data_IF_098035139125
#
_entry.id   IF_098035139125
#
_cell.length_a   1.000
_cell.length_b   1.000
_cell.length_c   1.000
_cell.angle_alpha   90.00
_cell.angle_beta   90.00
_cell.angle_gamma   90.00
#
_symmetry.space_group_name_H-M   'P 1'
#
loop_
_entity.id
_entity.type
_entity.pdbx_description
1 polymer ?
#
# COMPACT_ATOMS: atom_id res chain seq x y z
N UNK A 1 31.71 -33.04 -23.21
CA UNK A 1 31.35 -31.59 -22.99
C UNK A 1 30.12 -30.94 -23.09
N UNK A 2 30.22 -30.11 -24.97
CA UNK A 2 29.18 -30.04 -25.90
C UNK A 2 27.49 -30.23 -25.13
N UNK A 3 27.30 -31.93 -25.30
CA UNK A 3 26.17 -32.25 -25.13
C UNK A 3 25.77 -31.97 -23.22
N UNK A 4 26.40 -31.71 -22.25
CA UNK A 4 26.88 -31.63 -21.01
C UNK A 4 25.78 -30.39 -20.56
N UNK A 5 26.69 -29.30 -21.53
CA UNK A 5 26.54 -27.94 -21.04
C UNK A 5 25.07 -27.48 -22.30
N UNK A 6 24.76 -28.28 -22.69
CA UNK A 6 23.12 -27.89 -23.47
C UNK A 6 21.93 -28.79 -22.55
N UNK A 7 22.35 -29.66 -22.08
CA UNK A 7 21.25 -30.02 -20.82
C UNK A 7 20.65 -28.82 -19.50
N UNK A 8 22.61 -28.52 -19.00
CA UNK A 8 22.56 -27.58 -18.10
C UNK A 8 22.10 -26.34 -18.19
N UNK A 9 22.37 -25.56 -19.45
CA UNK A 9 21.50 -24.50 -19.64
C UNK A 9 19.83 -24.78 -20.07
N UNK A 10 19.42 -25.60 -20.80
CA UNK A 10 18.01 -26.11 -21.39
C UNK A 10 17.24 -26.26 -19.52
N UNK A 11 17.73 -26.93 -18.64
CA UNK A 11 17.62 -27.08 -17.04
C UNK A 11 17.15 -25.74 -16.61
N UNK A 12 18.72 -24.80 -16.75
CA UNK A 12 18.31 -23.12 -15.83
C UNK A 12 17.40 -22.47 -16.72
N UNK A 13 16.88 -22.56 -18.02
CA UNK A 13 16.06 -21.68 -18.95
C UNK A 13 14.88 -22.10 -18.11
N UNK A 14 14.30 -23.53 -18.60
CA UNK A 14 13.37 -23.95 -17.97
C UNK A 14 12.94 -23.66 -16.76
N UNK A 15 13.59 -23.43 -15.36
CA UNK A 15 13.56 -23.47 -14.13
C UNK A 15 13.23 -21.52 -14.35
N UNK A 16 14.30 -21.02 -14.81
CA UNK A 16 13.97 -19.71 -14.56
C UNK A 16 12.38 -19.47 -15.25
N UNK A 17 11.95 -19.50 -16.17
CA UNK A 17 10.74 -19.34 -17.18
C UNK A 17 9.64 -20.21 -16.21
N UNK A 18 9.43 -21.29 -15.35
CA UNK A 18 8.68 -21.54 -14.69
C UNK A 18 8.81 -20.86 -13.28
N UNK A 19 10.19 -20.31 -12.55
CA UNK A 19 10.14 -18.95 -11.37
C UNK A 19 9.43 -17.79 -11.89
N UNK A 20 9.62 -17.38 -12.78
CA UNK A 20 8.70 -16.46 -13.45
C UNK A 20 7.29 -16.24 -13.51
N UNK A 21 7.24 -17.37 -14.31
CA UNK A 21 5.69 -17.44 -14.76
C UNK A 21 4.82 -18.12 -13.77
N UNK A 22 5.41 -18.85 -12.40
CA UNK A 22 5.01 -18.63 -10.77
C UNK A 22 5.08 -17.50 -10.10
N UNK A 23 5.73 -16.70 -9.98
CA UNK A 23 5.38 -15.46 -9.81
C UNK A 23 4.64 -14.23 -10.78
N UNK A 24 4.44 -14.28 -12.04
CA UNK A 24 3.51 -13.49 -13.21
C UNK A 24 2.46 -14.08 -12.86
N UNK A 25 1.94 -14.98 -12.83
CA UNK A 25 0.73 -15.99 -12.26
C UNK A 25 0.03 -15.78 -11.07
N UNK A 26 0.82 -15.39 -9.61
CA UNK A 26 0.67 -15.46 -8.35
C UNK A 26 0.67 -14.15 -7.98
N UNK A 27 0.69 -13.01 -9.13
CA UNK A 27 0.44 -11.61 -8.19
C UNK A 27 -0.80 -11.55 -7.86
N UNK A 28 -1.25 -11.39 -6.87
CA UNK A 28 -2.78 -11.16 -6.41
C UNK A 28 -2.89 -10.31 -6.13
N UNK A 29 -4.16 -9.73 -7.20
CA UNK A 29 -4.47 -8.64 -7.73
C UNK A 29 -4.81 -8.09 -6.58
N UNK A 30 -5.00 -6.54 -6.25
CA UNK A 30 -5.47 -5.88 -5.08
C UNK A 30 -6.61 -6.17 -4.53
N UNK A 31 -7.70 -6.98 -5.66
CA UNK A 31 -9.21 -7.29 -5.52
C UNK A 31 -8.95 -8.39 -4.52
N UNK A 32 -7.46 -9.45 -4.76
CA UNK A 32 -7.86 -10.67 -3.96
C UNK A 32 -6.64 -10.21 -1.90
N UNK A 33 -6.29 -9.23 -2.05
CA UNK A 33 -6.08 -8.67 -0.85
C UNK A 33 -7.13 -8.24 -0.18
N UNK A 34 -7.93 -7.44 -0.72
CA UNK A 34 -8.87 -7.03 -0.37
C UNK A 34 -10.05 -7.31 0.41
N UNK A 35 -9.98 -8.67 -0.87
CA UNK A 35 -11.03 -9.59 -0.27
C UNK A 35 -10.68 -10.46 1.10
N UNK A 36 -9.59 -10.68 0.82
CA UNK A 36 -9.11 -11.69 2.46
C UNK A 36 -8.94 -11.05 3.51
N UNK A 37 -8.73 -9.45 3.59
CA UNK A 37 -8.46 -8.61 4.40
C UNK A 37 -9.95 -8.17 5.05
N UNK A 38 -11.11 -8.34 4.24
CA UNK A 38 -12.30 -8.09 4.67
C UNK A 38 -13.31 -9.30 5.45
N UNK A 39 -12.85 -10.16 4.29
CA UNK A 39 -13.09 -11.82 5.33
C UNK A 39 -12.72 -11.88 6.62
N UNK A 40 -10.93 -11.38 7.11
CA UNK A 40 -10.83 -11.27 8.24
C UNK A 40 -11.41 -10.16 9.15
N UNK A 41 -11.75 -9.30 8.63
CA UNK A 41 -12.50 -8.44 9.65
C UNK A 41 -14.06 -8.92 10.04
N UNK A 42 -14.56 -9.73 8.82
CA UNK A 42 -15.93 -10.26 9.56
C UNK A 42 -15.78 -11.21 10.55
N UNK A 43 -14.78 -12.02 10.22
CA UNK A 43 -14.80 -12.99 11.91
C UNK A 43 -14.40 -12.38 13.03
N UNK A 44 -13.74 -11.20 12.95
CA UNK A 44 -13.22 -10.91 13.82
C UNK A 44 -14.36 -9.88 14.56
N UNK A 45 -14.97 -9.03 14.15
CA UNK A 45 -15.89 -7.93 14.67
C UNK A 45 -17.21 -8.85 14.74
N UNK A 46 -17.13 -9.68 14.19
CA UNK A 46 -18.52 -10.86 13.90
C UNK A 46 -19.54 -9.83 13.26
N UNK A 47 -19.24 -9.35 11.96
CA UNK A 47 -19.94 -8.34 11.14
C UNK A 47 -21.22 -9.11 10.58
N UNK A 48 -22.25 -8.97 10.43
CA UNK A 48 -23.52 -9.29 9.63
C UNK A 48 -23.28 -9.31 8.22
N UNK A 49 -23.85 -9.72 7.26
CA UNK A 49 -23.76 -9.95 5.93
C UNK A 49 -23.84 -8.39 4.99
N UNK A 50 -24.45 -7.49 5.85
CA UNK A 50 -25.72 -6.23 5.41
C UNK A 50 -24.07 -5.58 5.99
N UNK A 51 -23.75 -5.07 7.29
CA UNK A 51 -22.37 -4.76 7.67
C UNK A 51 -21.41 -4.76 6.55
N UNK A 52 -20.76 -6.27 6.70
CA UNK A 52 -19.62 -6.77 5.45
C UNK A 52 -19.92 -6.20 4.35
N UNK A 53 -21.24 -6.01 3.54
CA UNK A 53 -21.25 -5.87 2.16
C UNK A 53 -21.25 -3.85 2.07
N UNK A 54 -21.70 -3.43 3.03
CA UNK A 54 -21.25 -2.45 3.57
C UNK A 54 -20.08 -1.52 3.33
N UNK A 55 -19.65 -2.15 4.34
CA UNK A 55 -17.84 -1.85 4.64
C UNK A 55 -17.61 -2.51 3.31
N UNK A 56 -17.24 -3.34 2.81
CA UNK A 56 -16.43 -3.96 0.79
C UNK A 56 -16.99 -2.63 0.05
N UNK A 57 -18.24 -1.83 0.03
CA UNK A 57 -18.73 -0.95 -0.80
C UNK A 57 -17.56 0.41 -0.32
N UNK A 58 -17.38 0.44 0.38
CA UNK A 58 -16.71 1.50 0.88
C UNK A 58 -15.01 1.69 0.59
N UNK A 59 -14.30 0.07 1.13
CA UNK A 59 -12.80 0.26 0.72
C UNK A 59 -12.94 -0.30 -1.13
N UNK A 60 -13.83 -0.35 -2.03
CA UNK A 60 -13.78 -0.45 -3.53
C UNK A 60 -14.31 1.15 -4.01
N UNK A 61 -14.87 1.55 -3.04
CA UNK A 61 -14.69 3.37 -3.89
C UNK A 61 -13.58 4.14 -2.79
N UNK A 62 -12.96 3.82 -2.15
CA UNK A 62 -11.69 4.44 -1.40
C UNK A 62 -10.60 3.86 -1.93
N UNK A 63 -10.42 2.64 -2.74
CA UNK A 63 -9.25 2.11 -2.74
C UNK A 63 -8.60 2.09 -3.99
N UNK A 64 -9.42 3.04 -5.20
CA UNK A 64 -8.41 3.43 -6.15
C UNK A 64 -7.86 4.73 -5.89
N UNK A 65 -8.25 5.53 -5.15
CA UNK A 65 -7.87 6.60 -4.95
C UNK A 65 -6.70 6.84 -3.84
N UNK A 66 -6.70 5.92 -3.02
CA UNK A 66 -5.23 5.28 -1.71
C UNK A 66 -4.41 4.95 -2.75
N UNK A 67 -4.85 4.14 -3.92
CA UNK A 67 -3.53 3.51 -5.08
C UNK A 67 -2.93 4.03 -5.16
N UNK A 68 -3.68 5.41 -5.71
CA UNK A 68 -3.19 6.99 -6.89
C UNK A 68 -2.56 7.61 -5.87
N UNK A 69 -2.62 7.41 -4.59
CA UNK A 69 -1.51 8.21 -3.25
C UNK A 69 -0.92 7.85 -3.34
N UNK A 70 -0.64 5.97 -3.18
CA UNK A 70 0.78 5.54 -2.60
C UNK A 70 1.85 5.51 -3.93
N UNK A 71 1.07 5.62 -5.17
CA UNK A 71 1.47 5.88 -6.18
C UNK A 71 2.77 7.11 -6.12
N UNK A 72 1.89 8.59 -6.12
CA UNK A 72 2.86 9.45 -6.18
C UNK A 72 3.88 9.57 -4.56
N UNK A 73 2.87 8.70 -3.47
CA UNK A 73 3.98 8.85 -2.45
C UNK A 73 5.39 8.35 -2.84
N UNK A 74 5.28 6.98 -3.63
CA UNK A 74 6.58 6.31 -4.16
C UNK A 74 7.38 7.21 -4.87
N UNK A 75 6.86 7.43 -6.00
CA UNK A 75 7.78 8.43 -7.04
C UNK A 75 8.07 9.28 -6.32
N UNK A 76 7.48 10.52 -5.28
CA UNK A 76 8.03 11.18 -4.64
C UNK A 76 9.42 11.26 -3.62
N UNK A 77 9.36 10.26 -3.57
CA UNK A 77 10.32 9.75 -2.16
C UNK A 77 11.39 8.97 -3.40
N UNK A 78 11.23 8.31 -4.17
CA UNK A 78 12.30 7.73 -4.89
C UNK A 78 13.09 9.32 -6.08
N UNK A 79 12.38 10.27 -6.30
CA UNK A 79 12.44 11.36 -6.78
C UNK A 79 13.53 12.18 -5.34
N UNK A 80 12.93 12.53 -4.10
CA UNK A 80 13.82 13.12 -3.45
C UNK A 80 15.26 11.90 -3.06
N UNK A 81 15.10 10.74 -2.86
CA UNK A 81 16.31 9.64 -2.86
C UNK A 81 17.07 9.99 -3.85
N UNK A 82 16.95 10.58 -4.95
CA UNK A 82 17.75 10.49 -6.48
C UNK A 82 18.29 12.25 -5.87
N UNK A 83 17.55 13.26 -5.67
CA UNK A 83 17.99 14.20 -5.29
C UNK A 83 18.87 14.91 -4.10
N UNK A 84 18.80 14.08 -3.21
CA UNK A 84 19.55 13.67 -1.97
C UNK A 84 20.87 13.30 -2.78
N UNK A 85 21.24 12.16 -3.67
CA UNK A 85 22.45 11.10 -4.09
C UNK A 85 23.16 11.88 -4.85
N UNK A 86 22.33 13.00 -5.88
CA UNK A 86 22.96 14.12 -6.54
C UNK A 86 23.81 15.10 -5.70
N UNK A 87 23.21 15.46 -4.38
CA UNK A 87 23.66 16.72 -3.44
C UNK A 87 25.38 16.09 -3.06
N UNK A 88 25.22 14.87 -2.71
CA UNK A 88 26.15 14.26 -2.01
C UNK A 88 27.52 13.67 -3.20
N UNK A 89 27.21 13.71 -4.37
CA UNK A 89 27.85 13.02 -5.44
C UNK A 89 28.66 13.97 -6.64
N UNK A 90 27.58 15.52 -6.43
CA UNK A 90 27.99 16.02 -7.80
C UNK A 90 28.59 17.71 -6.69
N UNK A 91 28.12 17.67 -5.96
CA UNK A 91 28.00 19.17 -5.16
C UNK A 91 27.10 20.04 -5.76
N UNK A 92 25.84 19.58 -6.40
CA UNK A 92 25.40 19.90 -7.15
C UNK A 92 23.87 20.06 -6.22
N UNK A 93 22.85 20.62 -6.03
CA UNK A 93 21.72 20.85 -5.41
C UNK A 93 20.52 21.85 -6.07
N UNK A 94 19.36 21.02 -6.69
CA UNK A 94 18.83 21.73 -7.32
C UNK A 94 17.84 22.20 -6.14
N UNK A 95 17.84 23.46 -5.53
CA UNK A 95 16.57 23.31 -4.27
C UNK A 95 15.16 23.50 -4.87
N UNK A 96 14.96 23.77 -6.46
CA UNK A 96 13.63 23.88 -6.71
C UNK A 96 13.20 22.76 -6.66
N UNK A 97 13.72 22.07 -7.18
CA UNK A 97 13.26 20.57 -7.35
C UNK A 97 12.86 19.61 -6.20
N UNK A 98 13.70 20.19 -5.46
CA UNK A 98 14.19 19.65 -4.01
C UNK A 98 12.47 19.98 -3.43
N UNK A 99 12.52 21.03 -3.43
CA UNK A 99 11.44 21.62 -2.93
C UNK A 99 9.88 21.48 -3.14
N UNK A 100 9.93 21.19 -4.74
CA UNK A 100 8.56 20.76 -5.39
C UNK A 100 8.56 19.04 -4.99
N UNK A 101 9.25 18.40 -4.77
CA UNK A 101 9.05 16.92 -4.48
C UNK A 101 8.89 17.07 -2.92
N UNK A 102 9.38 17.40 -2.23
CA UNK A 102 9.04 17.90 -0.37
C UNK A 102 7.80 18.03 -0.49
N UNK A 103 7.13 19.15 -1.07
CA UNK A 103 5.63 19.97 -1.17
C UNK A 103 4.94 18.66 -1.65
N UNK A 104 4.86 17.68 -2.92
CA UNK A 104 4.34 17.18 -3.37
C UNK A 104 4.44 15.95 -2.26
N UNK A 105 5.00 15.39 -1.67
CA UNK A 105 4.98 14.22 -0.84
C UNK A 105 4.44 14.85 0.37
N UNK A 106 4.84 15.71 0.64
CA UNK A 106 3.18 16.71 1.87
C UNK A 106 1.96 16.23 1.74
N UNK A 107 1.63 16.90 0.57
CA UNK A 107 0.18 17.14 -0.15
C UNK A 107 0.04 15.44 0.00
N UNK A 108 0.69 14.78 -0.87
CA UNK A 108 0.02 13.27 -0.99
C UNK A 108 -0.07 12.65 0.31
N UNK A 109 0.98 13.07 1.64
CA UNK A 109 0.49 12.24 2.51
C UNK A 109 -0.77 12.57 3.84
N UNK A 110 -0.46 13.94 3.98
CA UNK A 110 -1.97 14.99 3.89
C UNK A 110 -2.92 13.94 3.62
N UNK A 111 -3.48 14.01 2.40
CA UNK A 111 -4.65 13.29 1.56
C UNK A 111 -5.25 12.18 1.90
N UNK A 112 -3.89 11.44 2.10
CA UNK A 112 -3.57 9.78 1.75
C UNK A 112 -4.44 9.53 3.76
N UNK A 113 -3.48 10.49 4.45
CA UNK A 113 -4.08 10.53 5.89
C UNK A 113 -5.67 10.91 6.31
N UNK A 114 -5.66 11.82 5.57
CA UNK A 114 -7.31 11.94 5.66
C UNK A 114 -8.52 11.04 5.14
N UNK A 115 -8.20 10.53 3.77
CA UNK A 115 -8.85 9.69 3.29
C UNK A 115 -8.73 8.06 3.93
N UNK A 116 -7.79 7.75 4.21
CA UNK A 116 -7.93 7.25 5.55
C UNK A 116 -8.51 6.84 7.05
N UNK A 117 -8.91 8.11 7.44
CA UNK A 117 -9.69 8.70 8.58
C UNK A 117 -10.97 8.52 8.31
N UNK A 118 -10.90 9.11 7.21
CA UNK A 118 -12.46 8.98 6.44
C UNK A 118 -13.04 7.69 6.62
N UNK A 119 -12.41 6.84 6.02
CA UNK A 119 -12.64 5.49 5.67
C UNK A 119 -13.22 4.83 7.11
N UNK A 120 -11.89 4.77 7.89
CA UNK A 120 -11.89 4.21 9.15
C UNK A 120 -13.38 4.68 9.54
N UNK A 121 -13.37 6.31 9.90
CA UNK A 121 -14.79 6.52 10.68
C UNK A 121 -15.83 6.31 9.81
N UNK A 122 -15.92 6.33 8.68
CA UNK A 122 -16.96 5.52 7.85
C UNK A 122 -17.48 3.73 8.19
N UNK A 123 -16.02 3.04 8.44
CA UNK A 123 -16.32 1.82 8.22
C UNK A 123 -17.08 1.63 9.93
N UNK A 124 -16.27 2.32 11.02
CA UNK A 124 -16.86 2.26 12.18
C UNK A 124 -18.85 2.78 12.66
N UNK A 125 -19.10 3.75 11.53
CA UNK A 125 -20.76 4.21 11.42
C UNK A 125 -21.91 2.96 11.22
N UNK A 126 -20.74 1.96 10.66
CA UNK A 126 -21.48 0.58 9.98
C UNK A 126 -21.61 -0.27 11.00
N UNK A 127 -21.03 -0.19 12.02
CA UNK A 127 -20.76 -1.25 13.18
C UNK A 127 -21.47 -0.43 14.18
N UNK A 128 -21.73 -2.05 14.99
CA UNK A 128 -23.10 -1.92 16.49
C UNK A 128 -21.54 -0.91 17.06
N UNK A 129 -21.99 -0.34 18.80
CA UNK A 129 -20.71 0.25 19.31
C UNK A 129 -19.99 -0.45 20.44
N UNK A 130 -20.66 -1.60 20.18
CA UNK A 130 -19.55 -2.85 20.94
C UNK A 130 -18.75 -3.31 19.67
N UNK A 131 -18.49 -3.07 18.78
CA UNK A 131 -18.23 -3.78 17.61
C UNK A 131 -17.08 -2.96 16.86
N UNK A 132 -17.92 -1.32 16.92
CA UNK A 132 -17.08 -0.17 16.61
C UNK A 132 -15.77 0.17 17.74
N UNK A 133 -16.10 -0.06 19.19
CA UNK A 133 -14.99 0.08 20.09
C UNK A 133 -13.99 -0.81 20.20
N UNK A 134 -14.13 -1.67 19.84
CA UNK A 134 -13.70 -3.25 19.24
C UNK A 134 -12.28 -2.86 18.30
N UNK A 135 -12.87 -2.13 16.98
CA UNK A 135 -12.67 -1.70 16.22
C UNK A 135 -11.71 -0.37 16.38
N UNK A 136 -11.90 0.69 16.79
CA UNK A 136 -10.84 1.94 17.23
C UNK A 136 -9.80 1.36 18.22
N UNK A 137 -10.12 0.33 19.48
CA UNK A 137 -8.90 -0.31 19.75
C UNK A 137 -7.29 -1.19 19.07
N UNK A 138 -8.16 -1.57 18.08
CA UNK A 138 -7.14 -2.53 16.77
C UNK A 138 -6.76 -1.45 16.05
N UNK A 139 -7.45 -0.21 15.70
CA UNK A 139 -7.46 0.86 14.41
C UNK A 139 -6.16 1.97 15.12
N UNK A 140 -6.93 2.50 16.49
CA UNK A 140 -6.19 3.58 16.74
C UNK A 140 -4.79 3.40 17.01
N UNK A 141 -4.35 2.53 17.71
CA UNK A 141 -2.27 2.15 18.27
C UNK A 141 -2.18 2.03 16.32
N UNK A 142 -2.49 2.02 15.50
CA UNK A 142 -2.06 1.84 13.70
C UNK A 142 -1.47 3.61 13.17
N UNK A 143 -2.86 4.15 13.78
CA UNK A 143 -3.17 5.72 13.24
C UNK A 143 -1.90 6.41 13.90
N UNK A 144 -1.86 6.25 14.85
CA UNK A 144 -0.57 7.17 16.03
C UNK A 144 0.49 7.02 15.39
N UNK A 145 0.86 6.05 15.07
CA UNK A 145 2.17 5.30 14.89
C UNK A 145 2.38 5.93 13.37
N UNK A 146 2.05 6.81 12.75
CA UNK A 146 1.80 7.43 11.39
C UNK A 146 1.82 9.10 11.65
N UNK A 147 1.51 9.49 13.10
CA UNK A 147 1.83 11.10 13.48
C UNK A 147 3.01 11.54 12.93
N UNK A 148 3.40 12.40 12.45
CA UNK A 148 4.78 12.91 12.32
C UNK A 148 5.03 13.42 13.16
N UNK A 149 6.51 13.11 13.74
CA UNK A 149 7.29 13.81 15.50
C UNK A 149 6.66 15.00 15.53
N UNK A 150 6.42 15.32 16.68
CA UNK A 150 5.94 16.69 17.08
C UNK A 150 7.34 17.18 17.16
N UNK A 151 7.32 18.48 16.48
CA UNK A 151 8.25 19.51 16.26
C UNK A 151 8.45 20.84 17.37
#
# INVERSE_FOLDING_TARGET
>A
MRRFLLIVTLGFVAGAMAHIGFYAFRRPTVESHLTRDLVWMQGVFNLDDAQYRSIRALHQRTGPELERLFTVLRATHEELNRLEEMRRTADKVDFIAFHQAKEANRKARLQCRTLTLDLVYAVAEVMSPEQRARYFALVGNGVELNAPPAT
#
